data_IF_375867075488
#
_entry.id   IF_375867075488
#
_cell.length_a   1.000
_cell.length_b   1.000
_cell.length_c   1.000
_cell.angle_alpha   90.00
_cell.angle_beta   90.00
_cell.angle_gamma   90.00
#
_symmetry.space_group_name_H-M   'P 1'
#
loop_
_entity.id
_entity.type
_entity.pdbx_description
1 polymer ?
#
# COMPACT_ATOMS: atom_id res chain seq x y z
N UNK A 1 -11.22 -17.02 12.89
CA UNK A 1 -10.82 -15.41 12.99
C UNK A 1 -10.01 -15.10 11.34
N UNK A 2 -10.53 -13.50 10.93
CA UNK A 2 -9.33 -13.37 10.22
C UNK A 2 -8.39 -12.97 10.95
N UNK A 3 -7.26 -12.79 10.14
CA UNK A 3 -6.06 -12.13 10.81
C UNK A 3 -6.15 -10.39 10.62
N UNK A 4 -6.44 -9.66 11.06
CA UNK A 4 -5.53 -8.15 10.24
C UNK A 4 -4.57 -7.48 10.95
N UNK A 5 -3.94 -7.08 10.13
CA UNK A 5 -2.14 -6.12 10.26
C UNK A 5 -2.40 -4.62 10.58
N UNK A 6 -1.90 -3.99 11.15
CA UNK A 6 -1.55 -2.85 10.71
C UNK A 6 -0.36 -2.37 10.09
N UNK A 7 -0.58 -1.05 9.58
CA UNK A 7 0.19 -0.76 8.18
C UNK A 7 2.01 -0.50 9.10
N UNK A 8 1.97 -0.42 10.16
CA UNK A 8 2.89 -0.04 11.52
C UNK A 8 3.88 -1.54 11.27
N UNK A 9 2.88 -2.55 11.68
CA UNK A 9 3.55 -4.11 11.50
C UNK A 9 4.09 -4.27 10.16
N UNK A 10 4.09 -4.00 9.30
CA UNK A 10 4.10 -4.07 7.70
C UNK A 10 4.87 -3.56 7.54
N UNK A 11 5.55 -2.53 7.91
CA UNK A 11 6.65 -1.81 7.57
C UNK A 11 7.69 -2.06 8.70
N UNK A 12 7.62 -2.51 10.13
CA UNK A 12 8.59 -2.81 11.09
C UNK A 12 9.24 -4.38 10.46
N UNK A 13 8.29 -5.45 9.89
CA UNK A 13 8.68 -6.52 9.22
C UNK A 13 9.25 -6.67 8.01
N UNK A 14 9.15 -5.67 7.02
CA UNK A 14 9.75 -5.75 5.74
C UNK A 14 10.41 -4.57 5.56
N UNK A 15 10.33 -3.39 6.11
CA UNK A 15 11.42 -1.74 6.09
C UNK A 15 10.36 -1.25 5.20
N UNK A 16 11.39 -0.02 4.78
CA UNK A 16 9.93 1.07 3.79
C UNK A 16 9.70 2.27 5.16
N UNK A 17 8.92 2.75 4.25
CA UNK A 17 9.00 4.63 4.78
C UNK A 17 7.70 4.77 4.82
N UNK A 18 7.01 4.47 6.05
CA UNK A 18 5.63 4.50 6.13
C UNK A 18 5.14 6.44 5.82
N UNK A 19 4.40 6.49 5.65
CA UNK A 19 3.58 8.01 5.44
C UNK A 19 2.32 7.58 5.77
N UNK A 20 1.56 8.20 6.92
CA UNK A 20 0.34 8.36 6.88
C UNK A 20 0.12 7.61 8.41
N UNK A 21 -1.20 6.87 8.69
CA UNK A 21 -1.27 6.54 9.96
C UNK A 21 -1.15 4.62 10.22
N UNK A 22 0.20 4.49 11.12
CA UNK A 22 0.64 3.48 11.43
C UNK A 22 -0.48 2.48 12.16
N UNK A 23 -1.41 2.96 12.69
CA UNK A 23 -2.98 1.85 12.76
C UNK A 23 -3.91 1.76 12.01
N UNK A 24 -3.76 2.18 10.87
CA UNK A 24 -4.43 1.61 9.87
C UNK A 24 -4.58 -0.26 10.14
N UNK A 25 -5.87 -0.48 9.55
CA UNK A 25 -6.17 -1.81 9.63
C UNK A 25 -5.83 -2.50 8.15
N UNK A 26 -5.17 -3.14 8.19
CA UNK A 26 -5.02 -4.05 7.06
C UNK A 26 -5.58 -5.78 7.01
N UNK A 27 -6.61 -5.94 6.33
CA UNK A 27 -7.17 -7.14 5.79
C UNK A 27 -6.85 -8.18 5.28
N UNK A 28 -6.54 -7.83 4.14
CA UNK A 28 -5.60 -8.32 2.90
C UNK A 28 -5.01 -7.34 1.75
N UNK A 29 -4.15 -8.47 0.86
CA UNK A 29 -3.53 -7.31 -0.21
C UNK A 29 -5.26 -7.20 -1.69
N UNK A 30 -4.58 -6.42 -2.25
CA UNK A 30 -5.78 -6.29 -3.84
C UNK A 30 -5.45 -5.32 -4.41
N UNK A 31 -5.49 -5.72 -6.14
CA UNK A 31 -5.12 -5.08 -7.32
C UNK A 31 -5.39 -3.23 -6.94
N UNK A 32 -5.27 -2.42 -7.52
CA UNK A 32 -5.76 -1.02 -7.30
C UNK A 32 -7.44 -0.61 -7.88
N UNK A 33 -7.70 -1.55 -8.42
CA UNK A 33 -9.15 -1.93 -9.41
C UNK A 33 -9.71 -2.65 -8.67
N UNK A 34 -9.27 -3.48 -7.48
CA UNK A 34 -10.52 -4.51 -7.18
C UNK A 34 -10.25 -3.88 -5.45
N UNK A 35 -9.19 -3.00 -5.27
CA UNK A 35 -8.86 -3.09 -3.78
C UNK A 35 -10.62 -2.02 -3.27
N UNK A 36 -10.92 -2.61 -1.75
CA UNK A 36 -12.01 -1.87 -1.24
C UNK A 36 -11.43 -1.38 0.33
N UNK A 37 -12.22 -1.18 1.38
CA UNK A 37 -11.67 -0.46 2.51
C UNK A 37 -10.78 -1.42 3.27
N UNK A 38 -9.93 -1.49 4.13
CA UNK A 38 -9.04 -2.08 4.32
C UNK A 38 -8.32 -3.20 3.59
N UNK A 39 -8.15 -2.87 1.96
CA UNK A 39 -7.10 -3.34 1.32
C UNK A 39 -5.97 -3.06 1.54
N UNK A 40 -5.01 -3.25 1.20
CA UNK A 40 -3.71 -2.79 1.18
C UNK A 40 -3.32 -3.19 -0.93
N UNK A 41 -3.00 -1.93 -1.71
CA UNK A 41 -2.83 -2.26 -3.30
C UNK A 41 -1.18 -2.00 -2.90
N UNK A 42 -0.79 -2.08 -4.07
CA UNK A 42 0.59 -1.53 -4.85
C UNK A 42 0.44 -0.98 -6.05
N UNK A 43 1.15 -0.23 -6.55
CA UNK A 43 1.34 0.36 -7.64
C UNK A 43 2.90 -0.17 -8.67
N UNK A 44 2.43 -0.82 -9.10
CA UNK A 44 3.62 -1.81 -10.15
C UNK A 44 3.76 -0.58 -11.26
N UNK A 45 3.24 -0.12 -11.78
CA UNK A 45 4.07 0.67 -12.94
C UNK A 45 3.48 2.28 -12.74
N UNK A 46 4.21 3.30 -12.85
CA UNK A 46 3.38 4.37 -13.20
C UNK A 46 2.66 4.88 -13.89
N UNK A 47 2.44 4.05 -15.04
CA UNK A 47 1.12 4.05 -16.16
C UNK A 47 0.09 3.85 -15.55
N UNK A 48 -0.28 3.28 -14.16
CA UNK A 48 -1.58 3.27 -13.26
C UNK A 48 -1.41 4.01 -12.62
N UNK A 49 -0.99 5.41 -12.54
CA UNK A 49 -1.21 6.45 -11.40
C UNK A 49 -2.18 6.62 -11.58
N UNK A 50 -2.95 7.12 -12.72
CA UNK A 50 -4.36 7.17 -12.77
C UNK A 50 -5.55 6.02 -11.82
N UNK A 51 -5.04 5.08 -11.67
CA UNK A 51 -5.65 4.21 -10.92
C UNK A 51 -5.98 4.56 -9.38
N UNK A 52 -4.90 5.43 -8.67
CA UNK A 52 -4.91 5.60 -7.48
C UNK A 52 -5.84 6.76 -7.15
N UNK A 53 -6.29 7.21 -8.32
CA UNK A 53 -7.45 8.51 -7.92
C UNK A 53 -8.58 7.99 -7.39
N UNK A 54 -9.17 7.09 -8.44
CA UNK A 54 -10.77 5.74 -7.91
C UNK A 54 -10.72 4.90 -7.39
N UNK A 55 -9.38 4.62 -6.77
CA UNK A 55 -8.83 3.05 -5.79
C UNK A 55 -9.73 3.43 -4.71
N UNK A 56 -9.92 2.63 -3.90
CA UNK A 56 -10.67 2.76 -2.22
C UNK A 56 -9.99 1.66 -1.24
N UNK A 57 -8.44 1.88 -1.32
CA UNK A 57 -7.68 0.71 -0.83
C UNK A 57 -7.13 1.73 0.69
N UNK A 58 -7.18 0.98 1.79
CA UNK A 58 -6.59 1.34 2.60
C UNK A 58 -5.04 2.33 2.86
N UNK A 59 -4.54 1.27 2.04
CA UNK A 59 -3.20 2.01 1.77
C UNK A 59 -2.52 1.33 0.31
N UNK A 60 -1.33 2.14 0.47
CA UNK A 60 -0.50 1.71 -0.85
C UNK A 60 0.70 1.67 -1.09
N UNK A 61 1.42 0.63 -1.51
CA UNK A 61 2.58 0.36 -1.57
C UNK A 61 3.39 1.12 -3.11
N UNK A 62 3.93 2.21 -2.47
CA UNK A 62 4.80 2.62 -4.11
C UNK A 62 6.12 2.77 -3.98
N UNK A 63 6.65 3.07 -5.42
CA UNK A 63 8.03 3.93 -5.46
C UNK A 63 8.52 5.23 -4.57
N UNK A 64 9.36 4.96 -4.36
CA UNK A 64 10.20 6.30 -3.91
C UNK A 64 9.90 7.86 -4.51
N UNK A 65 9.68 7.45 -5.89
CA UNK A 65 9.49 8.55 -7.04
C UNK A 65 8.27 9.28 -7.05
N UNK A 66 6.93 7.96 -6.51
CA UNK A 66 6.04 8.44 -6.55
C UNK A 66 4.92 8.47 -5.36
N UNK A 67 5.90 9.03 -3.93
CA UNK A 67 5.72 9.87 -2.35
C UNK A 67 4.41 10.78 -2.41
N UNK A 68 3.99 11.93 -4.30
CA UNK A 68 3.15 12.20 -3.93
C UNK A 68 1.89 12.50 -4.89
N UNK A 69 2.27 10.83 -5.11
CA UNK A 69 1.20 10.27 -6.09
C UNK A 69 -0.64 10.24 -5.91
N UNK A 70 -0.56 10.13 -4.55
CA UNK A 70 -2.17 9.59 -3.76
C UNK A 70 -1.76 10.59 -2.31
N UNK A 71 -2.85 10.99 -2.06
CA UNK A 71 -2.66 11.24 -0.14
C UNK A 71 -2.95 10.06 0.88
N UNK A 72 -3.56 8.46 -0.14
CA UNK A 72 -3.89 7.43 0.93
C UNK A 72 -2.33 7.51 2.01
N UNK A 73 -2.74 6.44 2.79
CA UNK A 73 -1.35 6.16 4.16
C UNK A 73 -0.51 4.86 2.71
N UNK A 74 0.54 5.20 3.00
CA UNK A 74 1.30 5.04 1.61
C UNK A 74 2.99 4.36 2.02
N UNK A 75 2.90 3.28 1.87
CA UNK A 75 4.66 2.98 2.45
C UNK A 75 5.20 2.58 1.05
N UNK A 76 6.45 3.40 1.12
CA UNK A 76 7.77 3.90 -0.22
C UNK A 76 8.73 2.54 0.13
N UNK A 77 8.75 1.96 -1.27
CA UNK A 77 9.88 1.08 -1.16
C UNK A 77 10.89 1.21 -2.43
N UNK A 78 11.47 0.41 -2.31
CA UNK A 78 12.79 1.11 -3.97
C UNK A 78 11.72 -0.25 -4.98
N UNK A 79 10.92 -1.21 -4.71
CA UNK A 79 10.58 -1.93 -5.03
C UNK A 79 8.89 -2.33 -5.19
N UNK A 80 8.08 -1.67 -5.37
CA UNK A 80 6.77 -2.00 -5.01
C UNK A 80 6.12 -3.54 -5.07
N UNK A 81 6.57 -4.11 -6.21
CA UNK A 81 6.36 -5.83 -6.57
C UNK A 81 6.96 -6.36 -6.19
N UNK A 82 8.55 -6.41 -5.93
CA UNK A 82 9.31 -7.11 -4.85
C UNK A 82 8.20 -6.69 -3.44
N UNK A 83 8.04 -5.72 -2.90
CA UNK A 83 8.11 -5.67 -1.71
C UNK A 83 6.79 -6.28 -0.88
N UNK A 84 5.50 -6.15 -2.50
CA UNK A 84 4.64 -6.92 -2.23
C UNK A 84 4.71 -8.46 -2.53
N UNK A 85 5.80 -8.99 -2.95
CA UNK A 85 5.52 -10.59 -2.61
C UNK A 85 6.62 -10.91 -1.64
N UNK A 86 6.84 -10.21 -1.30
CA UNK A 86 7.48 -10.45 0.62
C UNK A 86 6.16 -10.28 1.85
N UNK A 87 5.24 -9.54 1.50
CA UNK A 87 4.62 -9.04 2.64
C UNK A 87 2.99 -10.30 3.11
#
# INVERSE_FOLDING_TARGET
>A
MSRTYRLGEIVARLGGELIGDPDAEILRIATLESAGPGDLCFLSHGRYRAHLRDTRAAAVILAREERDATALPRILCDDPYVYYARA
#
